data_IF_580826858307
#
_entry.id   IF_580826858307
#
_cell.length_a   1.000
_cell.length_b   1.000
_cell.length_c   1.000
_cell.angle_alpha   90.00
_cell.angle_beta   90.00
_cell.angle_gamma   90.00
#
_symmetry.space_group_name_H-M   'P 1'
#
loop_
_entity.id
_entity.type
_entity.pdbx_description
1 polymer ?
#
# COMPACT_ATOMS: atom_id res chain seq x y z
N UNK A 1 -9.60 16.89 23.33
CA UNK A 1 -9.34 16.64 21.76
C UNK A 1 -8.96 14.76 22.31
N UNK A 2 -9.86 13.94 21.36
CA UNK A 2 -9.41 12.50 21.33
C UNK A 2 -8.19 12.52 20.27
N UNK A 3 -7.49 11.32 20.77
CA UNK A 3 -6.53 10.80 20.19
C UNK A 3 -6.40 9.31 19.78
N UNK A 4 -6.12 8.97 18.68
CA UNK A 4 -5.56 7.38 18.34
C UNK A 4 -4.55 7.41 17.36
N UNK A 5 -3.47 6.68 18.15
CA UNK A 5 -2.13 6.00 17.87
C UNK A 5 -1.76 5.02 16.95
N UNK A 6 -1.25 4.50 15.89
CA UNK A 6 -1.34 3.24 15.24
C UNK A 6 0.13 3.62 14.45
N UNK A 7 1.04 2.25 13.72
CA UNK A 7 1.90 2.56 12.90
C UNK A 7 0.95 1.78 11.42
N UNK A 8 1.29 2.44 10.52
CA UNK A 8 1.21 1.72 9.32
C UNK A 8 2.15 1.62 8.80
N UNK A 9 3.02 0.23 8.38
CA UNK A 9 4.01 -0.65 8.15
C UNK A 9 5.30 -0.12 8.98
N UNK A 10 5.15 0.10 10.54
CA UNK A 10 6.39 0.87 11.06
C UNK A 10 6.16 2.13 11.01
N UNK A 11 5.27 2.87 10.03
CA UNK A 11 5.24 4.65 10.33
C UNK A 11 4.36 4.97 11.44
N UNK A 12 4.57 5.44 12.56
CA UNK A 12 4.00 6.42 13.46
C UNK A 12 3.58 6.92 12.76
N UNK A 13 1.69 7.18 13.14
CA UNK A 13 0.50 8.16 12.67
C UNK A 13 0.09 8.60 14.50
N UNK A 14 -0.52 9.80 14.48
CA UNK A 14 -1.61 9.81 15.03
C UNK A 14 -2.53 10.85 14.46
N UNK A 15 -3.60 10.49 14.24
CA UNK A 15 -4.84 10.76 14.72
C UNK A 15 -6.23 11.52 15.23
N UNK A 16 -6.45 13.13 15.26
CA UNK A 16 -6.88 13.72 16.49
C UNK A 16 -8.19 14.22 15.95
N UNK A 17 -9.37 14.05 16.57
CA UNK A 17 -10.69 14.71 16.04
C UNK A 17 -10.97 15.35 17.86
N UNK A 18 -12.51 16.34 17.83
CA UNK A 18 -12.84 17.16 18.75
C UNK A 18 -13.63 15.95 20.23
N UNK A 19 -13.74 15.00 19.11
CA UNK A 19 -14.26 13.76 20.12
C UNK A 19 -14.12 12.11 19.84
N UNK A 20 -14.27 11.76 20.63
CA UNK A 20 -13.51 10.16 20.41
C UNK A 20 -14.80 9.30 19.62
N UNK A 21 -15.71 9.42 19.64
CA UNK A 21 -16.94 9.04 18.59
C UNK A 21 -16.31 9.09 17.12
N UNK A 22 -15.35 10.24 16.53
CA UNK A 22 -15.44 11.00 15.31
C UNK A 22 -14.05 9.97 14.94
N UNK A 23 -13.27 8.83 15.98
CA UNK A 23 -12.26 8.21 15.52
C UNK A 23 -12.48 6.70 15.34
N UNK A 24 -13.81 6.34 15.87
CA UNK A 24 -14.62 4.73 16.31
C UNK A 24 -13.95 4.04 15.57
N UNK A 25 -14.40 4.70 14.48
CA UNK A 25 -14.13 3.77 12.96
C UNK A 25 -12.93 2.63 12.75
N UNK A 26 -12.07 4.71 12.95
CA UNK A 26 -10.72 4.07 12.57
C UNK A 26 -9.83 3.65 13.50
N UNK A 27 -10.35 3.81 14.68
CA UNK A 27 -10.09 2.45 15.55
C UNK A 27 -10.07 1.59 15.79
N UNK A 28 -11.49 0.82 15.21
CA UNK A 28 -11.52 -0.58 14.89
C UNK A 28 -10.90 -1.23 14.37
N UNK A 29 -10.38 -0.26 13.01
CA UNK A 29 -9.33 -0.87 12.08
C UNK A 29 -8.15 -0.99 12.43
N UNK A 30 -7.32 -0.05 13.22
CA UNK A 30 -6.58 0.45 13.80
C UNK A 30 -5.62 -0.71 15.03
N UNK A 31 -6.51 -1.26 15.87
CA UNK A 31 -6.48 -1.56 17.01
C UNK A 31 -5.44 -2.39 17.49
N UNK A 32 -4.86 -2.97 16.45
CA UNK A 32 -3.61 -3.98 16.38
C UNK A 32 -2.52 -3.71 16.20
N UNK A 33 -2.64 -2.64 15.79
CA UNK A 33 -1.52 -1.47 15.81
C UNK A 33 -0.73 -0.41 16.23
N UNK A 34 -1.32 -0.81 17.96
CA UNK A 34 -0.76 0.59 18.80
C UNK A 34 0.97 0.96 18.58
N UNK A 35 0.94 2.18 18.77
CA UNK A 35 2.43 2.55 19.15
C UNK A 35 2.28 3.93 19.90
N UNK A 36 3.64 3.85 21.08
CA UNK A 36 3.96 4.90 21.73
C UNK A 36 5.35 5.98 20.80
N UNK A 37 5.59 5.68 19.39
CA UNK A 37 6.46 6.58 18.67
C UNK A 37 5.99 7.89 18.27
N UNK A 38 6.83 8.76 18.49
CA UNK A 38 6.59 10.28 17.81
C UNK A 38 5.97 9.92 16.98
N UNK A 39 5.01 10.35 16.53
CA UNK A 39 4.36 10.10 15.50
C UNK A 39 5.07 11.09 13.95
N UNK A 40 4.98 10.44 12.87
CA UNK A 40 5.93 10.44 11.46
C UNK A 40 4.72 11.51 10.61
N UNK A 41 3.34 11.16 11.02
CA UNK A 41 2.28 12.03 10.30
C UNK A 41 1.35 12.23 11.75
N UNK A 42 1.04 13.60 11.85
CA UNK A 42 -0.31 14.09 12.57
C UNK A 42 -1.41 14.24 11.71
N UNK A 43 -2.33 13.94 11.98
CA UNK A 43 -3.83 13.87 11.19
C UNK A 43 -4.64 14.83 12.68
N UNK A 44 -5.57 15.80 12.08
CA UNK A 44 -6.39 16.71 12.46
C UNK A 44 -7.72 16.56 11.72
N UNK A 45 -8.69 15.92 12.57
CA UNK A 45 -9.82 15.53 11.87
C UNK A 45 -11.54 16.76 12.23
N UNK A 46 -11.88 16.65 11.63
CA UNK A 46 -13.45 17.32 11.58
C UNK A 46 -14.39 16.57 11.00
N UNK A 47 -14.93 15.88 11.76
CA UNK A 47 -16.31 15.07 11.34
C UNK A 47 -17.62 16.44 10.78
N UNK A 48 -17.67 16.00 9.67
CA UNK A 48 -19.48 17.23 8.92
C UNK A 48 -20.59 16.20 8.89
N UNK A 49 -21.45 16.97 9.81
CA UNK A 49 -22.97 15.51 9.23
C UNK A 49 -23.48 16.27 7.33
N UNK A 50 -23.75 15.75 6.64
CA UNK A 50 -24.35 16.16 5.45
C UNK A 50 -22.84 16.58 4.77
N UNK A 51 -21.90 16.48 5.09
CA UNK A 51 -20.83 16.78 4.01
C UNK A 51 -21.24 15.48 2.62
N UNK A 52 -21.60 15.88 1.70
CA UNK A 52 -21.81 14.81 0.68
C UNK A 52 -21.81 16.09 -0.19
N UNK A 53 -21.00 16.63 -1.59
CA UNK A 53 -21.26 16.86 -2.74
C UNK A 53 -21.96 16.11 -3.79
N UNK A 54 -22.30 16.89 -4.41
CA UNK A 54 -23.58 15.79 -5.45
C UNK A 54 -22.65 14.96 -5.98
N UNK A 55 -22.91 13.66 -6.30
CA UNK A 55 -22.27 12.96 -7.46
C UNK A 55 -22.34 13.12 -8.70
N UNK A 56 -22.06 14.21 -9.14
CA UNK A 56 -22.40 15.00 -10.75
C UNK A 56 -21.51 13.31 -11.62
N UNK A 57 -21.87 13.26 -12.86
CA UNK A 57 -21.50 12.28 -13.79
C UNK A 57 -19.78 12.18 -14.19
N UNK A 58 -19.45 13.95 -13.74
CA UNK A 58 -17.64 14.25 -13.75
C UNK A 58 -17.09 13.87 -12.50
N UNK A 59 -17.82 13.04 -11.20
CA UNK A 59 -16.91 12.92 -10.23
C UNK A 59 -17.02 11.32 -10.47
N UNK A 60 -16.03 10.37 -10.77
CA UNK A 60 -16.03 8.82 -10.20
C UNK A 60 -15.90 8.62 -8.96
N UNK A 61 -16.38 8.13 -8.36
CA UNK A 61 -15.79 7.65 -7.00
C UNK A 61 -14.45 7.78 -6.36
N UNK A 62 -13.61 7.76 -7.37
CA UNK A 62 -12.28 7.58 -6.77
C UNK A 62 -11.77 8.95 -7.18
N UNK A 63 -12.48 10.01 -7.67
CA UNK A 63 -11.50 11.49 -8.47
C UNK A 63 -10.63 12.25 -7.24
N UNK A 64 -9.66 11.52 -6.95
CA UNK A 64 -8.88 12.42 -5.88
C UNK A 64 -8.13 13.75 -7.25
N UNK A 65 -8.49 15.20 -6.39
CA UNK A 65 -7.67 15.91 -6.70
C UNK A 65 -7.24 16.33 -5.61
N UNK A 66 -5.80 16.46 -6.23
CA UNK A 66 -4.63 16.66 -5.31
C UNK A 66 -4.07 17.86 -5.99
N UNK A 67 -3.85 19.23 -5.87
CA UNK A 67 -3.82 20.30 -6.52
C UNK A 67 -2.65 21.20 -4.94
N UNK A 68 -1.78 21.78 -5.37
CA UNK A 68 -0.96 22.67 -4.91
C UNK A 68 -1.67 23.98 -4.73
N UNK A 69 -1.59 23.97 -3.00
CA UNK A 69 -2.62 25.08 -2.38
C UNK A 69 -2.11 26.61 -2.83
N UNK A 70 -3.04 27.34 -3.47
CA UNK A 70 -2.04 28.64 -4.06
C UNK A 70 -1.68 29.39 -2.65
N UNK A 71 -0.38 30.01 -3.70
CA UNK A 71 0.53 30.85 -2.91
C UNK A 71 1.37 29.99 -2.01
N UNK A 72 1.34 28.51 -1.56
CA UNK A 72 2.10 27.90 -0.63
C UNK A 72 2.98 26.52 -1.07
N UNK A 73 3.85 26.84 -1.03
CA UNK A 73 5.08 25.89 -1.64
C UNK A 73 5.31 24.73 -1.11
N UNK A 74 4.20 24.04 -0.22
CA UNK A 74 4.28 23.12 0.93
C UNK A 74 2.69 21.91 1.09
N UNK A 75 2.31 23.11 0.73
CA UNK A 75 0.87 22.56 0.74
C UNK A 75 0.22 22.06 -0.58
N UNK A 76 -0.53 21.03 -0.34
CA UNK A 76 -1.12 19.85 -1.04
C UNK A 76 -2.99 19.75 -0.67
N UNK A 77 -3.96 20.28 -1.50
CA UNK A 77 -5.21 20.15 -1.13
C UNK A 77 -5.45 19.37 -1.95
N UNK A 78 -6.49 18.51 -0.81
CA UNK A 78 -7.08 17.15 -1.44
C UNK A 78 -8.73 17.24 -1.26
N UNK A 79 -9.29 17.20 -2.13
CA UNK A 79 -10.35 17.22 -2.63
C UNK A 79 -11.24 15.73 -2.97
N UNK A 80 -12.34 15.13 -2.45
CA UNK A 80 -13.14 14.13 -2.53
C UNK A 80 -14.28 14.56 -2.46
N UNK A 81 -15.61 13.58 -3.27
CA UNK A 81 -16.92 13.99 -3.15
C UNK A 81 -17.40 14.06 -1.30
N UNK A 82 -16.05 13.51 -0.52
CA UNK A 82 -17.08 12.83 0.78
C UNK A 82 -15.64 13.51 2.14
N UNK A 83 -14.93 14.77 1.41
CA UNK A 83 -14.01 14.96 2.47
C UNK A 83 -13.40 15.98 1.22
N UNK A 84 -12.86 16.82 2.65
CA UNK A 84 -11.48 17.93 1.59
C UNK A 84 -10.30 18.40 2.77
N UNK A 85 -9.67 18.71 2.31
CA UNK A 85 -8.21 18.79 3.15
C UNK A 85 -6.88 19.57 2.41
N UNK A 86 -5.95 19.92 3.83
CA UNK A 86 -4.51 20.13 3.27
C UNK A 86 -3.86 19.16 3.60
N UNK A 87 -2.92 18.72 2.73
CA UNK A 87 -1.58 18.23 3.36
C UNK A 87 -0.61 19.25 3.53
N UNK A 88 0.14 19.61 4.67
CA UNK A 88 1.28 20.05 4.25
C UNK A 88 2.72 19.41 4.38
N UNK A 89 3.50 19.43 3.21
CA UNK A 89 4.60 18.10 2.83
C UNK A 89 5.94 18.87 3.00
N UNK A 90 6.18 20.07 3.45
CA UNK A 90 7.34 20.71 4.22
C UNK A 90 8.59 20.06 5.00
N UNK A 91 8.32 19.97 6.04
CA UNK A 91 9.43 19.37 7.12
C UNK A 91 8.65 18.10 7.93
N UNK A 92 9.40 17.21 8.28
CA UNK A 92 8.81 15.78 8.96
C UNK A 92 8.50 16.09 10.46
N UNK A 93 7.46 16.05 11.47
CA UNK A 93 6.94 14.83 11.09
C UNK A 93 5.64 16.06 9.87
N UNK A 94 4.93 15.18 9.06
CA UNK A 94 3.91 15.87 7.94
C UNK A 94 2.96 16.04 8.61
N UNK A 95 2.45 17.22 8.14
CA UNK A 95 0.47 17.06 8.76
C UNK A 95 -0.51 17.43 8.39
N UNK A 96 -1.20 17.09 8.11
CA UNK A 96 -2.57 17.07 7.56
C UNK A 96 -3.98 17.46 8.19
N UNK A 97 -4.78 18.29 8.00
CA UNK A 97 -6.40 18.38 8.04
C UNK A 97 -7.45 18.25 7.28
N UNK A 98 -7.90 17.65 7.56
CA UNK A 98 -9.14 16.95 6.88
C UNK A 98 -10.67 17.54 7.61
N UNK A 99 -11.75 17.34 6.79
CA UNK A 99 -13.11 17.59 6.57
C UNK A 99 -13.35 16.46 6.04
N UNK A 100 -14.32 15.40 7.24
CA UNK A 100 -14.74 14.26 6.42
C UNK A 100 -16.30 14.19 7.03
N UNK A 101 -17.06 13.64 5.43
CA UNK A 101 -18.39 12.84 5.52
C UNK A 101 -18.35 11.85 7.05
N UNK A 102 -19.28 11.26 7.10
CA UNK A 102 -19.99 10.78 8.28
C UNK A 102 -19.23 9.32 7.95
N UNK A 103 -19.25 8.83 6.86
CA UNK A 103 -18.32 7.26 6.69
C UNK A 103 -17.11 6.83 6.76
N UNK A 104 -16.94 6.26 7.46
CA UNK A 104 -15.43 5.50 7.88
C UNK A 104 -14.64 4.73 6.73
N UNK A 105 -15.21 5.07 5.12
CA UNK A 105 -14.19 5.06 4.21
C UNK A 105 -13.48 6.32 3.88
N UNK A 106 -14.35 7.35 4.19
CA UNK A 106 -13.79 8.28 3.84
C UNK A 106 -12.43 8.99 4.76
N UNK A 107 -12.64 8.79 6.14
CA UNK A 107 -11.91 8.91 7.21
C UNK A 107 -9.97 8.59 6.70
N UNK A 108 -10.68 7.09 6.18
CA UNK A 108 -9.18 6.01 6.34
C UNK A 108 -9.08 6.10 4.40
N UNK A 109 -9.62 6.94 4.17
CA UNK A 109 -8.84 7.26 2.47
C UNK A 109 -7.91 8.93 2.95
N UNK A 110 -8.40 9.15 3.61
CA UNK A 110 -7.76 10.85 3.91
C UNK A 110 -6.40 10.29 4.79
N UNK A 111 -6.65 9.74 5.39
CA UNK A 111 -5.48 8.85 6.34
C UNK A 111 -4.42 8.36 4.89
N UNK A 112 -4.76 7.41 4.98
CA UNK A 112 -4.12 6.62 3.58
C UNK A 112 -3.52 7.73 2.52
N UNK A 113 -4.32 8.56 2.10
CA UNK A 113 -3.60 9.73 1.55
C UNK A 113 -2.34 10.32 2.16
N UNK A 114 -2.48 10.83 3.26
CA UNK A 114 -1.27 11.26 3.50
C UNK A 114 -0.56 10.40 4.38
N UNK A 115 -1.03 8.94 4.76
CA UNK A 115 0.01 8.28 5.07
C UNK A 115 1.33 7.70 3.36
N UNK A 116 0.74 7.62 2.40
CA UNK A 116 1.38 7.35 1.09
C UNK A 116 2.64 8.34 0.91
N UNK A 117 2.08 9.93 1.83
CA UNK A 117 3.38 10.85 1.09
C UNK A 117 4.49 10.48 2.55
N UNK A 118 4.28 9.93 3.75
CA UNK A 118 4.91 10.48 4.49
C UNK A 118 5.69 8.57 4.75
N UNK A 119 5.39 7.96 4.16
CA UNK A 119 6.16 6.22 3.38
C UNK A 119 6.65 6.60 2.32
N UNK A 120 6.61 7.28 1.66
CA UNK A 120 7.50 7.89 0.83
C UNK A 120 8.65 8.15 1.55
N UNK A 121 8.32 9.26 2.31
CA UNK A 121 9.75 9.91 2.83
C UNK A 121 10.37 9.65 3.70
N UNK A 122 9.79 8.42 4.26
CA UNK A 122 10.30 7.33 5.65
C UNK A 122 10.95 5.63 4.52
N UNK A 123 11.09 6.09 3.18
CA UNK A 123 11.98 5.17 1.99
C UNK A 123 10.97 3.22 2.58
N UNK A 124 9.94 3.73 2.12
CA UNK A 124 8.34 2.61 2.07
C UNK A 124 7.60 3.19 0.36
N UNK A 125 7.16 2.10 0.34
CA UNK A 125 6.11 2.59 -1.27
C UNK A 125 5.05 1.47 -0.89
N UNK A 126 3.88 2.41 -1.79
CA UNK A 126 2.73 1.48 -1.04
C UNK A 126 2.49 0.87 -3.10
N UNK A 127 2.22 -0.57 -2.71
CA UNK A 127 2.16 -1.56 -4.81
C UNK A 127 0.99 -1.63 -4.72
N UNK A 128 0.36 -1.53 -5.76
CA UNK A 128 -0.83 -2.30 -6.31
C UNK A 128 -0.15 -4.22 -6.07
N UNK A 129 -0.52 -4.51 -5.63
CA UNK A 129 -0.26 -6.40 -5.17
C UNK A 129 -0.81 -7.12 -4.67
N UNK A 130 -0.37 -8.48 -4.74
CA UNK A 130 -0.58 -9.66 -4.27
C UNK A 130 0.95 -10.13 -3.55
N UNK A 131 0.74 -10.41 -2.29
CA UNK A 131 1.89 -11.29 -1.79
C UNK A 131 1.85 -12.44 -1.30
N UNK A 132 2.33 -13.43 -1.09
CA UNK A 132 2.89 -14.70 -0.42
C UNK A 132 3.86 -14.78 0.07
N UNK A 133 3.83 -15.71 1.23
CA UNK A 133 4.88 -16.19 2.23
C UNK A 133 4.72 -17.27 1.84
N UNK A 134 6.14 -17.45 1.84
CA UNK A 134 6.92 -19.01 1.98
C UNK A 134 8.10 -19.45 2.50
N UNK A 135 8.49 -20.02 2.86
CA UNK A 135 9.94 -19.98 3.69
C UNK A 135 10.30 -19.11 4.85
N UNK A 136 9.69 -18.22 4.87
CA UNK A 136 9.78 -16.97 5.47
C UNK A 136 9.93 -15.85 5.14
N UNK A 137 9.72 -16.22 3.57
CA UNK A 137 10.13 -14.64 2.80
C UNK A 137 9.09 -14.80 1.87
N UNK A 138 8.90 -13.36 1.50
CA UNK A 138 7.63 -12.96 0.88
C UNK A 138 8.08 -12.96 -0.88
N UNK A 139 6.82 -13.57 -1.47
CA UNK A 139 7.11 -13.32 -3.28
C UNK A 139 5.78 -12.03 -3.41
N UNK A 140 6.36 -11.46 -4.02
CA UNK A 140 5.53 -10.23 -4.34
C UNK A 140 5.00 -10.20 -6.06
N UNK A 141 3.73 -10.24 -6.25
CA UNK A 141 2.93 -10.45 -7.66
C UNK A 141 2.33 -9.20 -7.86
N UNK A 142 2.78 -8.39 -9.15
CA UNK A 142 2.12 -7.56 -9.92
C UNK A 142 1.84 -7.04 -10.84
N UNK A 143 1.08 -6.24 -11.26
CA UNK A 143 0.59 -6.22 -12.70
C UNK A 143 -0.98 -5.32 -13.30
N UNK A 144 -0.70 -5.19 -14.92
CA UNK A 144 -1.76 -4.64 -15.09
C UNK A 144 -3.06 -5.14 -14.11
N UNK A 145 -4.58 -4.58 -14.22
CA UNK A 145 -5.80 -4.98 -13.87
C UNK A 145 -6.02 -6.13 -14.75
N UNK A 146 -6.37 -7.14 -13.88
CA UNK A 146 -7.08 -8.19 -14.23
C UNK A 146 -5.73 -9.52 -14.68
N UNK A 147 -4.12 -9.02 -14.35
CA UNK A 147 -3.37 -9.33 -15.10
C UNK A 147 -3.21 -11.38 -13.70
N UNK A 148 -3.85 -11.02 -13.13
CA UNK A 148 -4.30 -12.09 -12.33
C UNK A 148 -3.52 -12.15 -10.66
N UNK A 149 -3.13 -11.19 -10.13
CA UNK A 149 -2.53 -10.97 -9.09
C UNK A 149 -3.64 -11.78 -8.15
N UNK A 150 -4.44 -11.50 -7.46
CA UNK A 150 -5.60 -12.75 -6.52
C UNK A 150 -5.63 -14.01 -6.74
N UNK A 151 -5.14 -13.97 -8.72
CA UNK A 151 -5.75 -15.52 -8.90
C UNK A 151 -4.52 -16.51 -8.45
N UNK A 152 -3.32 -15.95 -8.60
CA UNK A 152 -2.13 -16.69 -8.20
C UNK A 152 -1.61 -16.79 -6.93
N UNK A 153 -1.96 -15.75 -6.07
CA UNK A 153 -1.51 -16.02 -4.76
C UNK A 153 -2.94 -16.65 -4.20
N UNK A 154 -3.92 -16.67 -4.34
CA UNK A 154 -4.81 -17.75 -4.06
C UNK A 154 -4.40 -19.22 -4.39
N UNK A 155 -4.09 -19.28 -5.74
CA UNK A 155 -3.50 -20.51 -6.11
C UNK A 155 -2.62 -21.60 -5.54
N UNK A 156 -1.45 -20.11 -4.58
CA UNK A 156 -0.47 -20.29 -4.12
C UNK A 156 -0.40 -20.56 -2.62
N UNK A 157 -1.94 -20.12 -1.76
CA UNK A 157 -2.73 -20.27 -0.62
C UNK A 157 -2.38 -21.57 0.03
N UNK A 158 -1.73 -22.45 -0.29
CA UNK A 158 -1.59 -23.53 0.47
C UNK A 158 -0.30 -23.85 0.62
N UNK A 159 -0.29 -24.58 2.17
CA UNK A 159 1.01 -25.28 3.11
C UNK A 159 1.85 -25.94 2.22
N UNK A 160 3.12 -25.55 2.19
CA UNK A 160 4.16 -24.69 3.02
C UNK A 160 3.78 -23.12 2.49
N UNK A 161 3.38 -22.54 1.37
CA UNK A 161 2.99 -20.71 1.10
C UNK A 161 1.44 -20.42 2.00
N UNK A 162 1.16 -19.37 1.88
CA UNK A 162 0.49 -18.99 2.78
C UNK A 162 0.44 -17.31 2.03
N UNK A 163 -1.16 -17.19 1.70
CA UNK A 163 -1.22 -15.91 0.96
C UNK A 163 -1.31 -14.75 2.30
N UNK A 164 -0.28 -13.51 2.44
CA UNK A 164 -0.57 -12.76 3.35
C UNK A 164 -0.79 -11.10 2.83
N UNK A 165 -1.40 -11.14 1.20
CA UNK A 165 -1.50 -9.42 0.90
C UNK A 165 -2.24 -9.72 -0.27
N UNK A 166 -3.26 -9.12 -0.24
CA UNK A 166 -4.03 -8.86 -1.92
C UNK A 166 -4.22 -7.44 -1.84
N UNK A 167 -4.07 -6.95 -3.03
CA UNK A 167 -4.79 -5.31 -3.30
C UNK A 167 -3.57 -4.61 -3.84
N UNK A 168 -3.60 -4.04 -1.77
CA UNK A 168 -2.54 -3.09 -1.48
C UNK A 168 -1.37 -3.63 -0.69
N UNK A 169 -0.40 -3.27 -0.50
CA UNK A 169 1.13 -4.14 -0.38
C UNK A 169 1.71 -2.72 0.48
N UNK A 170 2.55 -3.03 1.30
CA UNK A 170 3.87 -1.86 1.33
C UNK A 170 5.02 -2.53 1.41
N UNK A 171 6.27 -2.38 0.55
CA UNK A 171 7.43 -2.32 0.55
C UNK A 171 8.31 -1.41 0.95
N UNK A 172 8.92 -1.60 2.35
CA UNK A 172 9.88 -0.86 3.37
C UNK A 172 11.22 -1.29 3.39
N UNK A 173 11.58 0.01 3.16
CA UNK A 173 13.54 -0.24 3.50
C UNK A 173 13.43 -0.58 4.93
N UNK A 174 14.64 -1.84 5.21
CA UNK A 174 14.52 -2.01 6.47
C UNK A 174 15.29 -1.11 7.21
N UNK A 175 15.31 -0.51 8.34
CA UNK A 175 16.01 0.69 9.10
C UNK A 175 17.26 -0.12 9.59
N UNK A 176 17.52 -1.14 9.66
CA UNK A 176 18.62 -1.52 10.58
C UNK A 176 19.28 -2.20 9.15
N UNK A 177 18.87 -2.31 7.96
CA UNK A 177 19.46 -2.35 7.06
C UNK A 177 19.42 -2.14 5.33
N UNK A 178 20.01 -1.24 4.88
CA UNK A 178 19.67 -0.51 3.84
C UNK A 178 19.64 -1.15 2.74
N UNK A 179 20.09 -2.44 2.20
CA UNK A 179 19.93 -3.02 1.70
C UNK A 179 18.67 -4.08 1.66
N UNK A 180 18.15 -4.45 2.51
CA UNK A 180 16.79 -5.30 2.73
C UNK A 180 15.64 -4.46 2.67
N UNK A 181 14.91 -5.22 2.57
CA UNK A 181 13.29 -4.94 2.43
C UNK A 181 12.08 -5.78 2.70
N UNK A 182 11.15 -5.17 3.36
CA UNK A 182 10.10 -6.00 3.81
C UNK A 182 9.11 -5.41 3.28
N UNK A 183 7.80 -6.89 3.03
CA UNK A 183 6.52 -6.56 2.48
C UNK A 183 5.99 -6.31 4.36
N UNK A 184 4.70 -5.45 3.87
CA UNK A 184 3.96 -5.24 5.11
C UNK A 184 2.48 -5.34 4.79
N UNK A 185 1.47 -6.10 5.27
CA UNK A 185 0.52 -5.73 4.68
C UNK A 185 -0.69 -4.64 5.99
N UNK A 186 -0.93 -3.53 5.26
CA UNK A 186 -1.01 -2.83 5.76
C UNK A 186 -3.14 -2.96 6.06
N UNK A 187 -3.54 -2.22 7.46
CA UNK A 187 -4.87 -2.89 7.65
C UNK A 187 -5.78 -2.09 6.88
N UNK A 188 -6.16 -1.82 5.99
CA UNK A 188 -6.70 -1.21 5.30
C UNK A 188 -8.37 -1.53 5.07
N UNK A 189 -9.40 -1.20 4.84
CA UNK A 189 -10.53 -1.35 4.59
C UNK A 189 -10.55 -2.27 3.54
N UNK A 190 -9.96 -3.05 3.52
CA UNK A 190 -10.22 -4.37 1.99
C UNK A 190 -11.01 -6.04 2.70
N UNK A 191 -10.62 -6.99 1.27
CA UNK A 191 -11.66 -7.84 1.09
C UNK A 191 -10.83 -8.62 2.75
N UNK A 192 -11.99 -9.22 3.00
CA UNK A 192 -12.07 -10.10 4.33
C UNK A 192 -11.31 -11.55 4.00
N UNK A 193 -10.39 -12.00 5.23
CA UNK A 193 -9.54 -13.29 4.53
C UNK A 193 -7.78 -12.95 4.57
N UNK A 194 -7.47 -11.20 4.68
CA UNK A 194 -6.15 -11.04 5.00
C UNK A 194 -5.57 -10.70 6.46
N UNK A 195 -4.30 -11.81 6.26
CA UNK A 195 -3.80 -11.32 7.79
C UNK A 195 -2.76 -10.02 7.64
N UNK A 196 -4.24 -8.71 8.18
CA UNK A 196 -3.38 -7.61 8.31
C UNK A 196 -2.19 -7.45 9.45
N UNK A 197 -1.11 -6.84 8.74
CA UNK A 197 -0.26 -7.17 10.26
C UNK A 197 0.73 -7.63 9.34
N UNK A 198 0.66 -9.07 8.95
CA UNK A 198 1.42 -9.86 8.38
C UNK A 198 2.74 -8.83 8.03
N UNK A 199 3.93 -9.55 7.81
CA UNK A 199 5.16 -9.22 7.72
C UNK A 199 6.05 -10.16 7.23
N UNK A 200 6.99 -9.79 6.06
CA UNK A 200 8.14 -10.97 5.75
C UNK A 200 9.22 -10.68 4.78
N UNK A 201 9.88 -10.72 5.24
CA UNK A 201 11.63 -9.78 4.26
C UNK A 201 10.65 -10.56 2.88
N UNK A 202 11.32 -9.47 1.73
CA UNK A 202 11.21 -9.47 0.45
C UNK A 202 12.10 -10.50 0.02
N UNK A 203 11.28 -11.47 -1.03
CA UNK A 203 12.74 -12.28 -1.28
C UNK A 203 12.16 -11.54 -3.30
N UNK A 204 11.58 -11.81 -3.81
CA UNK A 204 11.61 -11.60 -5.35
C UNK A 204 10.04 -10.36 -5.89
N UNK A 205 10.11 -10.06 -6.78
CA UNK A 205 8.76 -9.09 -7.47
C UNK A 205 8.82 -9.89 -8.68
N UNK A 206 7.41 -10.02 -8.65
CA UNK A 206 7.04 -10.90 -10.24
C UNK A 206 6.31 -9.85 -10.82
N UNK A 207 6.21 -9.60 -11.88
CA UNK A 207 5.73 -9.24 -12.83
C UNK A 207 4.86 -9.79 -13.24
N UNK A 208 3.56 -10.04 -13.52
CA UNK A 208 2.25 -11.08 -13.91
C UNK A 208 2.02 -10.66 -15.19
N UNK A 209 2.40 -12.22 -16.28
CA UNK A 209 1.85 -11.72 -17.67
C UNK A 209 0.68 -13.10 -17.70
N UNK A 210 -0.25 -13.30 -18.59
CA UNK A 210 -0.92 -14.58 -18.64
C UNK A 210 -0.39 -15.19 -19.97
N UNK A 211 -0.34 -15.96 -19.65
CA UNK A 211 0.29 -17.22 -20.98
C UNK A 211 -0.53 -18.63 -20.56
N UNK A 212 -0.10 -19.58 -21.72
CA UNK A 212 -0.46 -20.68 -21.92
C UNK A 212 0.77 -21.52 -21.34
N UNK A 213 1.77 -21.46 -20.56
CA UNK A 213 2.63 -21.94 -19.97
C UNK A 213 2.49 -21.10 -18.62
N UNK A 214 4.29 -21.50 -18.04
CA UNK A 214 4.43 -21.19 -17.05
C UNK A 214 6.03 -20.90 -17.09
N UNK A 215 6.65 -19.69 -17.04
CA UNK A 215 8.16 -19.06 -16.90
C UNK A 215 8.43 -17.93 -16.20
N UNK A 216 9.71 -18.35 -15.90
CA UNK A 216 10.16 -17.20 -14.62
C UNK A 216 11.20 -16.41 -15.38
N UNK A 217 11.31 -15.09 -15.81
CA UNK A 217 12.46 -14.69 -16.53
C UNK A 217 12.97 -13.79 -15.92
N UNK A 218 14.12 -13.49 -15.44
CA UNK A 218 14.80 -12.20 -14.87
C UNK A 218 14.79 -10.83 -15.29
N UNK A 219 14.34 -9.72 -15.06
CA UNK A 219 14.33 -8.77 -15.67
C UNK A 219 15.62 -7.75 -14.88
N UNK A 220 16.23 -7.26 -16.20
CA UNK A 220 16.76 -5.83 -16.03
C UNK A 220 16.43 -4.93 -14.93
N UNK A 221 17.11 -4.09 -14.16
CA UNK A 221 16.31 -3.02 -13.17
C UNK A 221 15.67 -2.38 -13.74
N UNK A 222 16.21 -1.86 -15.01
CA UNK A 222 15.43 -0.40 -15.81
C UNK A 222 14.36 -1.05 -16.27
N UNK A 223 14.14 -2.44 -16.65
CA UNK A 223 12.43 -2.90 -17.16
C UNK A 223 11.94 -2.94 -15.97
N UNK A 224 12.50 -3.64 -14.81
CA UNK A 224 11.46 -3.66 -13.85
C UNK A 224 11.21 -1.98 -12.87
N UNK A 225 12.12 -1.33 -13.08
CA UNK A 225 12.08 -0.05 -12.53
C UNK A 225 10.52 0.55 -13.53
N UNK A 226 10.43 0.26 -14.85
CA UNK A 226 9.65 1.18 -15.85
C UNK A 226 8.25 0.29 -15.39
N UNK A 227 8.34 -1.13 -15.10
CA UNK A 227 7.11 -1.95 -15.04
C UNK A 227 6.39 -1.34 -13.62
N UNK A 228 7.44 -1.40 -12.25
CA UNK A 228 6.99 -1.20 -10.66
C UNK A 228 6.21 0.16 -10.78
N UNK A 229 7.15 1.22 -11.08
CA UNK A 229 6.32 2.77 -11.72
C UNK A 229 4.97 2.82 -11.86
N UNK A 230 4.71 1.65 -12.69
CA UNK A 230 2.97 1.87 -13.15
C UNK A 230 2.24 1.48 -12.17
N UNK A 231 2.76 0.45 -10.81
CA UNK A 231 1.76 -0.38 -10.01
C UNK A 231 1.82 0.59 -8.58
N UNK A 232 3.28 1.43 -8.30
CA UNK A 232 3.48 1.71 -7.19
C UNK A 232 1.95 2.86 -7.10
N UNK A 233 1.44 3.53 -6.11
CA UNK A 233 0.24 3.84 -5.58
C UNK A 233 0.91 5.69 -5.53
N UNK A 234 1.21 6.77 -6.19
CA UNK A 234 1.43 7.78 -6.45
C UNK A 234 0.18 8.81 -6.04
N UNK A 235 -0.67 8.89 -5.28
CA UNK A 235 -1.35 9.92 -4.63
C UNK A 235 -1.59 11.04 -5.77
N UNK A 236 -0.24 11.32 -5.43
CA UNK A 236 -0.09 12.57 -5.32
C UNK A 236 1.06 13.32 -6.86
N UNK A 237 0.83 14.20 -8.07
CA UNK A 237 2.10 14.39 -8.99
C UNK A 237 2.60 15.41 -8.44
N UNK A 238 3.29 15.19 -7.07
CA UNK A 238 4.10 16.37 -6.65
C UNK A 238 5.60 16.13 -6.80
N UNK A 239 6.47 16.80 -7.45
CA UNK A 239 7.59 16.75 -7.72
C UNK A 239 8.35 15.75 -6.51
N UNK A 240 8.78 16.54 -5.75
CA UNK A 240 9.28 16.20 -4.70
C UNK A 240 9.19 14.55 -4.55
N UNK A 241 7.87 14.19 -4.24
CA UNK A 241 7.31 12.83 -3.70
C UNK A 241 7.86 12.03 -5.27
N UNK A 242 7.69 12.61 -6.35
CA UNK A 242 7.68 12.04 -7.50
C UNK A 242 8.96 11.60 -7.05
N UNK A 243 10.10 12.58 -6.92
CA UNK A 243 11.60 12.02 -6.97
C UNK A 243 12.15 11.09 -6.29
N UNK A 244 11.57 11.47 -4.79
CA UNK A 244 11.33 10.13 -3.77
C UNK A 244 11.44 8.97 -4.42
N UNK A 245 9.61 8.57 -5.02
CA UNK A 245 9.24 7.65 -5.01
C UNK A 245 10.45 6.68 -6.16
N UNK A 246 10.81 7.51 -7.32
CA UNK A 246 10.96 7.31 -8.50
C UNK A 246 12.74 6.46 -7.89
N UNK A 247 13.47 7.29 -7.21
CA UNK A 247 14.77 7.40 -6.16
C UNK A 247 14.66 5.32 -5.87
N UNK A 248 13.49 5.40 -4.67
CA UNK A 248 12.84 4.18 -3.99
C UNK A 248 12.41 3.12 -5.15
N UNK A 249 11.95 3.33 -5.92
CA UNK A 249 11.27 1.98 -6.99
C UNK A 249 12.97 2.01 -7.61
N UNK A 250 13.85 2.69 -8.18
CA UNK A 250 15.50 2.70 -8.59
C UNK A 250 16.25 1.69 -7.58
N UNK A 251 16.02 2.17 -6.42
CA UNK A 251 17.02 1.22 -5.45
C UNK A 251 16.48 -0.19 -5.42
N UNK A 252 14.97 -0.37 -5.00
CA UNK A 252 14.44 -1.36 -4.98
C UNK A 252 14.90 -2.46 -6.21
N UNK A 253 15.07 -1.87 -7.54
CA UNK A 253 15.00 -2.82 -8.38
C UNK A 253 16.43 -3.37 -8.53
N UNK A 254 17.26 -2.55 -8.05
CA UNK A 254 18.91 -2.97 -7.75
C UNK A 254 18.72 -4.38 -6.99
N UNK A 255 18.27 -3.91 -5.71
CA UNK A 255 18.71 -5.07 -4.46
C UNK A 255 17.27 -6.16 -4.23
N UNK A 256 16.32 -5.89 -4.74
CA UNK A 256 15.46 -7.15 -4.85
C UNK A 256 15.32 -7.46 -6.45
N UNK A 257 15.68 -9.32 -6.61
CA UNK A 257 15.54 -9.38 -7.89
C UNK A 257 13.75 -9.41 -8.67
N UNK A 258 13.82 -8.94 -9.52
CA UNK A 258 12.49 -8.80 -10.19
C UNK A 258 12.32 -10.06 -11.46
N UNK A 259 11.01 -10.45 -11.93
CA UNK A 259 11.20 -11.21 -12.39
C UNK A 259 9.74 -10.59 -13.56
N UNK A 260 10.01 -11.34 -14.80
CA UNK A 260 8.63 -11.60 -15.19
C UNK A 260 8.01 -13.39 -15.24
N UNK A 261 6.87 -13.29 -14.47
CA UNK A 261 6.27 -14.28 -14.22
C UNK A 261 4.89 -15.16 -15.75
N UNK A 262 5.40 -15.50 -16.59
CA UNK A 262 4.32 -15.89 -17.59
C UNK A 262 3.43 -17.04 -17.03
N UNK A 263 2.39 -16.72 -16.97
CA UNK A 263 1.41 -17.83 -15.71
C UNK A 263 -0.25 -18.23 -16.71
N UNK A 264 -0.24 -19.14 -16.52
CA UNK A 264 -1.65 -19.94 -16.80
C UNK A 264 -2.48 -20.45 -15.40
N UNK A 265 -4.01 -20.37 -15.50
CA UNK A 265 -4.43 -20.80 -14.14
C UNK A 265 -4.48 -22.21 -13.57
N UNK A 266 -3.27 -22.29 -13.33
CA UNK A 266 -3.13 -23.83 -12.68
C UNK A 266 -2.20 -23.26 -11.64
N UNK A 267 -1.85 -24.61 -10.78
CA UNK A 267 -1.06 -24.74 -9.59
C UNK A 267 0.36 -24.88 -10.14
N UNK A 268 0.68 -25.87 -11.47
CA UNK A 268 1.56 -25.96 -11.66
C UNK A 268 2.87 -24.36 -11.74
N UNK A 269 2.11 -23.03 -11.65
CA UNK A 269 2.73 -21.90 -11.44
C UNK A 269 3.54 -21.93 -10.17
N UNK A 270 3.68 -22.83 -9.09
CA UNK A 270 4.44 -23.35 -7.78
C UNK A 270 5.91 -23.74 -8.11
N UNK A 271 5.62 -24.51 -9.39
CA UNK A 271 6.99 -24.97 -9.61
C UNK A 271 7.98 -24.19 -10.11
N UNK A 272 7.75 -23.14 -10.94
CA UNK A 272 8.72 -22.19 -11.59
C UNK A 272 9.29 -21.14 -10.07
N UNK A 273 8.03 -21.49 -9.32
CA UNK A 273 8.32 -20.41 -7.87
C UNK A 273 9.57 -21.46 -7.02
N UNK A 274 9.63 -22.18 -7.44
CA UNK A 274 10.19 -23.13 -6.61
C UNK A 274 10.23 -23.45 -5.28
N UNK A 275 7.97 -23.60 -5.37
CA UNK A 275 7.47 -23.36 -4.31
C UNK A 275 6.95 -25.45 -4.01
N UNK A 276 7.43 -26.28 -3.60
CA UNK A 276 7.20 -27.82 -4.14
C UNK A 276 6.07 -27.76 -2.42
N UNK A 277 4.74 -28.17 -2.83
CA UNK A 277 3.74 -28.85 -1.98
C UNK A 277 4.42 -30.15 -1.80
N UNK A 278 4.02 -30.74 -0.73
CA UNK A 278 4.37 -32.32 -0.70
C UNK A 278 3.31 -32.64 -1.40
N UNK A 279 3.27 -33.70 -2.01
CA UNK A 279 2.61 -34.70 -2.95
C UNK A 279 1.59 -34.82 -2.45
N UNK A 280 0.52 -35.14 -2.72
CA UNK A 280 -1.18 -35.59 -2.19
C UNK A 280 -0.74 -36.99 -2.26
N UNK A 281 -0.61 -37.69 -1.47
CA UNK A 281 -0.63 -39.66 -1.56
C UNK A 281 -1.77 -39.71 -2.38
N UNK A 282 -1.66 -40.74 -3.30
CA UNK A 282 -2.78 -41.05 -4.29
C UNK A 282 -3.55 -41.46 -3.52
N UNK A 283 -5.02 -41.30 -3.38
CA UNK A 283 -6.39 -41.63 -2.34
C UNK A 283 -6.01 -43.31 -2.71
#
# INVERSE_FOLDING_TARGET
>A
MAEVRFHIAGLPVAVRAAQSRDLDDLAAVYHRFPTDAEPALDVDVERVAGFARERGPEYPAFRRTMQRSPGATHRLHVERFDAEGEIDIGELPLSARFRVGPSANSLEACVRIAASLALARHGALILHASAVEHAGRALVFTGVSGAGKSTISSLLDHRPARKIGDELIVLRRDPGSPTSWSVYVPPYLGPSGIDHGASAPLEAIHVLVQAPHHARTAMAPTAALRELLRHVLIYVAEPRTAEHVLALVAELTRQVPCHKLEFRKDPGVAGVLGIAYPQQAPA
#
